data_IF_089692903280
#
_entry.id   IF_089692903280
#
_cell.length_a   1.000
_cell.length_b   1.000
_cell.length_c   1.000
_cell.angle_alpha   90.00
_cell.angle_beta   90.00
_cell.angle_gamma   90.00
#
_symmetry.space_group_name_H-M   'P 1'
#
loop_
_entity.id
_entity.type
_entity.pdbx_description
1 polymer ?
#
# COMPACT_ATOMS: atom_id res chain seq x y z
N UNK A 1 -7.38 29.42 9.10
CA UNK A 1 -6.56 28.64 9.08
C UNK A 1 -7.48 27.46 10.69
N UNK A 2 -8.34 26.79 10.32
CA UNK A 2 -8.84 25.55 11.24
C UNK A 2 -7.74 24.71 11.72
N UNK A 3 -7.26 25.10 13.01
CA UNK A 3 -6.40 24.38 13.57
C UNK A 3 -7.61 23.51 14.60
N UNK A 4 -8.68 23.00 13.73
CA UNK A 4 -8.68 21.49 15.05
C UNK A 4 -7.66 20.54 15.43
N UNK A 5 -7.12 19.79 15.91
CA UNK A 5 -6.55 18.77 15.94
C UNK A 5 -6.73 17.63 15.06
N UNK A 6 -6.39 17.24 14.52
CA UNK A 6 -6.35 16.38 13.66
C UNK A 6 -6.52 14.86 14.77
N UNK A 7 -8.00 14.10 15.17
CA UNK A 7 -7.67 13.19 15.51
C UNK A 7 -7.71 11.57 14.81
N UNK A 8 -6.76 10.72 15.14
CA UNK A 8 -6.19 9.88 13.98
C UNK A 8 -6.50 9.00 15.44
N UNK A 9 -7.04 7.48 14.53
CA UNK A 9 -7.50 6.85 15.35
C UNK A 9 -6.49 5.80 16.00
N UNK A 10 -6.26 5.05 17.33
CA UNK A 10 -5.52 4.71 17.86
C UNK A 10 -4.64 3.76 17.00
N UNK A 11 -4.86 3.34 16.48
CA UNK A 11 -3.82 2.26 15.32
C UNK A 11 -2.89 3.17 14.29
N UNK A 12 -3.66 4.38 13.68
CA UNK A 12 -2.77 5.62 13.32
C UNK A 12 -1.82 6.32 13.61
N UNK A 13 -2.73 6.33 15.21
CA UNK A 13 -0.98 6.61 16.42
C UNK A 13 -0.08 5.54 16.71
N UNK A 14 -0.33 4.63 16.75
CA UNK A 14 0.53 3.55 17.44
C UNK A 14 1.90 3.27 16.57
N UNK A 15 1.18 3.26 14.83
CA UNK A 15 1.99 3.14 13.76
C UNK A 15 2.99 4.70 14.05
N UNK A 16 2.74 6.03 14.15
CA UNK A 16 3.40 6.46 13.99
C UNK A 16 4.33 6.56 15.36
N UNK A 17 3.98 5.69 16.36
CA UNK A 17 4.96 5.66 17.57
C UNK A 17 5.91 4.46 17.56
N UNK A 18 5.37 3.27 17.03
CA UNK A 18 6.75 2.69 16.36
C UNK A 18 7.55 3.60 15.03
N UNK A 19 6.97 3.87 14.09
CA UNK A 19 7.89 4.50 13.35
C UNK A 19 9.18 5.43 14.04
N UNK A 20 8.80 6.20 15.32
CA UNK A 20 9.57 6.76 16.06
C UNK A 20 10.50 6.00 17.06
N UNK A 21 9.65 5.05 17.11
CA UNK A 21 10.75 4.09 18.29
C UNK A 21 11.71 2.77 17.25
N UNK A 22 11.21 2.43 15.99
CA UNK A 22 12.03 1.61 15.71
C UNK A 22 12.46 1.83 14.35
N UNK A 23 13.55 1.36 13.48
CA UNK A 23 14.08 1.97 12.27
C UNK A 23 13.04 0.87 11.50
N UNK A 24 12.27 1.52 10.66
CA UNK A 24 11.33 1.27 9.53
C UNK A 24 11.63 1.79 8.46
N UNK A 25 12.16 0.53 7.23
CA UNK A 25 12.79 1.44 6.02
C UNK A 25 12.02 1.82 4.94
N UNK A 26 10.32 0.78 5.35
CA UNK A 26 9.55 0.77 4.34
C UNK A 26 8.34 0.08 5.05
N UNK A 27 7.38 1.23 4.57
CA UNK A 27 5.79 0.85 4.97
C UNK A 27 4.69 0.58 3.75
N UNK A 28 4.09 -0.30 4.04
CA UNK A 28 3.65 -1.03 2.53
C UNK A 28 1.52 -0.48 3.19
N UNK A 29 0.58 -0.15 2.74
CA UNK A 29 -0.32 0.42 2.93
C UNK A 29 -1.54 -0.52 1.80
N UNK A 30 -2.22 -0.64 2.59
CA UNK A 30 -3.79 -1.08 1.14
C UNK A 30 -5.22 -0.50 1.43
N UNK A 31 -5.06 0.28 0.92
CA UNK A 31 -7.04 0.88 0.45
C UNK A 31 -7.48 -0.17 0.04
N UNK A 32 -8.63 -0.05 0.72
CA UNK A 32 -10.17 -1.16 0.32
C UNK A 32 -11.36 0.07 0.33
N UNK A 33 -11.52 0.72 -0.80
CA UNK A 33 -12.77 1.91 -0.85
C UNK A 33 -13.29 1.10 -1.85
N UNK A 34 -14.97 1.41 -1.68
CA UNK A 34 -15.68 1.09 -2.60
C UNK A 34 -16.00 -0.01 -3.51
N UNK A 35 -15.08 -1.54 -2.26
CA UNK A 35 -14.87 -2.70 -3.04
C UNK A 35 -14.06 -2.81 -3.70
N UNK A 36 -12.69 -1.39 -3.93
CA UNK A 36 -11.94 -1.56 -4.87
C UNK A 36 -10.28 -1.41 -3.81
N UNK A 37 -9.26 -2.30 -4.66
CA UNK A 37 -8.25 -2.49 -3.70
C UNK A 37 -7.48 -1.57 -4.24
N UNK A 38 -6.37 -0.47 -3.48
CA UNK A 38 -5.10 -0.12 -3.94
C UNK A 38 -4.03 -0.37 -3.11
N UNK A 39 -2.93 -0.28 -3.78
CA UNK A 39 -1.83 -0.41 -3.01
C UNK A 39 -0.72 0.78 -2.67
N UNK A 40 -0.12 1.03 -1.96
CA UNK A 40 0.67 2.19 -1.50
C UNK A 40 1.99 1.23 -0.51
N UNK A 41 3.21 1.84 -1.42
CA UNK A 41 4.33 1.33 -0.73
C UNK A 41 4.98 2.75 -0.83
N UNK A 42 5.53 2.49 0.50
CA UNK A 42 6.76 3.98 0.76
C UNK A 42 8.19 3.33 1.44
N UNK A 43 9.16 3.99 0.69
CA UNK A 43 10.56 3.56 0.97
C UNK A 43 11.33 5.14 1.12
N UNK A 44 12.33 4.98 2.08
CA UNK A 44 12.80 6.31 2.11
C UNK A 44 13.84 6.75 0.76
N UNK A 45 13.90 5.60 -0.68
CA UNK A 45 14.38 5.67 -1.61
C UNK A 45 13.70 6.15 -2.87
N UNK A 46 12.38 5.67 -2.98
CA UNK A 46 11.91 5.88 -3.75
C UNK A 46 10.37 6.73 -3.24
N UNK A 47 10.44 7.05 -2.11
CA UNK A 47 9.33 8.28 -1.54
C UNK A 47 7.93 7.23 -1.56
N UNK A 48 6.65 8.01 -2.01
CA UNK A 48 5.62 6.91 -2.35
C UNK A 48 5.13 6.30 -3.69
N UNK A 49 5.07 5.17 -3.88
CA UNK A 49 3.95 4.86 -4.66
C UNK A 49 3.09 4.13 -4.94
N UNK A 50 2.24 4.03 -5.62
CA UNK A 50 1.19 3.58 -5.47
C UNK A 50 0.60 2.09 -6.48
N UNK A 51 0.10 1.39 -6.52
CA UNK A 51 -0.30 0.21 -7.39
C UNK A 51 -1.74 0.68 -7.72
N UNK A 52 -2.67 0.98 -8.72
CA UNK A 52 -4.00 0.80 -9.13
C UNK A 52 -3.99 -0.32 -10.09
N UNK A 53 -4.82 -1.75 -10.11
CA UNK A 53 -5.40 -2.42 -11.30
C UNK A 53 -6.02 -1.57 -12.27
N UNK A 54 -6.90 -1.06 -11.54
CA UNK A 54 -8.12 -0.49 -12.58
C UNK A 54 -7.70 1.00 -13.26
N UNK A 55 -6.64 1.00 -12.56
CA UNK A 55 -6.09 2.98 -13.63
C UNK A 55 -6.40 4.29 -12.46
N UNK A 56 -6.85 3.92 -11.38
CA UNK A 56 -7.60 5.06 -11.03
C UNK A 56 -6.57 6.14 -10.69
N UNK A 57 -6.65 7.07 -9.85
CA UNK A 57 -5.50 8.18 -9.07
C UNK A 57 -5.34 7.97 -8.25
N UNK A 58 -3.91 7.95 -7.75
CA UNK A 58 -4.03 8.35 -6.14
C UNK A 58 -4.82 8.82 -4.67
N UNK A 59 -5.24 8.16 -3.96
CA UNK A 59 -6.46 8.80 -2.77
C UNK A 59 -5.33 9.48 -2.13
N UNK A 60 -5.84 11.22 -1.97
CA UNK A 60 -5.00 12.43 -1.83
C UNK A 60 -5.25 11.59 0.12
N UNK A 61 -6.39 11.44 0.63
CA UNK A 61 -6.55 10.92 2.02
C UNK A 61 -5.46 10.27 2.56
N UNK A 62 -4.75 9.56 2.06
CA UNK A 62 -3.60 8.10 2.06
C UNK A 62 -1.94 8.96 2.33
N UNK A 63 -2.21 9.80 0.82
CA UNK A 63 -1.07 11.04 0.89
C UNK A 63 -1.02 11.74 2.33
N UNK A 64 -1.77 12.62 2.71
CA UNK A 64 -2.10 13.39 3.38
C UNK A 64 -2.07 12.44 5.01
N UNK A 65 -2.24 11.55 5.30
CA UNK A 65 -2.58 10.57 6.60
C UNK A 65 -0.65 10.07 6.63
N UNK A 66 -0.11 9.44 5.16
CA UNK A 66 1.10 9.36 5.15
C UNK A 66 2.39 10.43 5.85
N UNK A 67 1.91 11.81 5.40
CA UNK A 67 2.87 12.82 5.62
C UNK A 67 2.43 13.53 6.69
N UNK A 68 1.26 13.30 8.07
CA UNK A 68 1.34 13.56 9.02
C UNK A 68 1.92 12.47 9.84
N UNK A 69 1.82 10.67 9.40
CA UNK A 69 2.51 10.04 10.31
C UNK A 69 4.11 10.13 10.08
N UNK A 70 4.45 10.51 9.16
CA UNK A 70 6.25 11.07 8.89
C UNK A 70 6.45 12.42 9.54
N UNK A 71 5.81 13.33 9.43
CA UNK A 71 6.02 14.82 10.13
C UNK A 71 6.70 14.93 11.39
N UNK A 72 7.62 15.29 11.40
CA UNK A 72 8.56 16.08 12.64
C UNK A 72 9.57 14.20 12.90
N UNK A 73 9.28 13.01 12.35
CA UNK A 73 10.61 12.04 12.20
C UNK A 73 11.59 12.60 11.41
N UNK A 74 12.28 11.48 11.46
CA UNK A 74 13.77 11.66 10.48
C UNK A 74 13.55 11.01 8.72
N UNK A 75 12.59 11.09 8.21
CA UNK A 75 11.82 10.47 7.40
C UNK A 75 11.26 11.68 6.13
N UNK A 76 11.89 11.33 4.78
CA UNK A 76 11.36 11.79 3.30
C UNK A 76 9.86 11.90 3.81
N UNK A 77 9.37 13.01 3.51
CA UNK A 77 8.13 13.27 3.91
C UNK A 77 7.42 13.22 1.77
N UNK A 78 7.34 12.38 1.32
CA UNK A 78 6.42 12.46 0.23
C UNK A 78 5.72 13.15 0.05
N UNK A 79 5.73 14.42 -1.26
CA UNK A 79 4.76 15.90 -1.28
C UNK A 79 3.49 14.96 -2.64
N UNK A 80 3.32 13.80 -3.12
CA UNK A 80 2.67 12.88 -3.64
C UNK A 80 3.28 11.03 -3.76
N UNK A 81 2.46 10.60 -4.63
CA UNK A 81 2.27 8.94 -4.55
C UNK A 81 2.53 8.97 -6.28
N UNK A 82 3.85 8.65 -6.57
CA UNK A 82 3.67 8.42 -8.17
C UNK A 82 3.42 7.03 -8.60
N UNK A 83 3.02 6.57 -9.67
CA UNK A 83 2.66 5.36 -10.08
C UNK A 83 3.45 4.44 -10.25
N UNK A 84 3.48 3.53 -9.50
CA UNK A 84 4.15 2.37 -9.88
C UNK A 84 4.21 1.31 -11.39
N UNK A 85 4.61 0.57 -11.41
CA UNK A 85 4.49 -0.43 -12.17
C UNK A 85 3.40 -1.26 -11.64
N UNK A 86 2.30 -1.72 -11.92
CA UNK A 86 1.27 -2.63 -11.77
C UNK A 86 0.45 -3.14 -12.88
N UNK A 87 0.05 -4.65 -13.46
CA UNK A 87 -0.58 -5.01 -14.72
C UNK A 87 -2.09 -4.49 -14.37
N UNK A 88 -2.88 -4.12 -15.67
CA UNK A 88 -3.90 -3.90 -15.37
C UNK A 88 -5.12 -4.62 -15.61
N UNK A 89 -5.59 -4.96 -14.61
CA UNK A 89 -7.17 -5.99 -14.49
C UNK A 89 -8.14 -5.92 -15.31
N UNK A 90 -9.11 -7.02 -16.14
CA UNK A 90 -9.80 -6.82 -16.59
C UNK A 90 -11.01 -5.93 -15.94
N UNK A 91 -12.66 -5.15 -16.44
CA UNK A 91 -13.33 -4.91 -15.50
C UNK A 91 -13.93 -6.40 -14.72
N UNK A 92 -14.46 -5.81 -13.69
CA UNK A 92 -14.92 -6.88 -12.93
C UNK A 92 -14.39 -8.15 -12.44
N UNK A 93 -13.05 -7.99 -13.13
CA UNK A 93 -11.96 -9.26 -12.95
C UNK A 93 -12.43 -9.78 -11.53
N UNK A 94 -12.47 -9.22 -10.52
CA UNK A 94 -12.23 -9.02 -8.66
C UNK A 94 -11.27 -9.21 -8.24
N UNK A 95 -9.97 -9.36 -9.03
CA UNK A 95 -8.58 -9.45 -8.74
C UNK A 95 -7.75 -8.69 -8.30
N UNK A 96 -8.34 -7.19 -7.81
CA UNK A 96 -7.68 -5.97 -7.35
C UNK A 96 -6.76 -6.40 -5.96
N UNK A 97 -7.40 -7.16 -5.19
CA UNK A 97 -7.27 -7.47 -4.27
C UNK A 97 -5.74 -7.91 -4.09
N UNK A 98 -5.85 -8.95 -4.91
CA UNK A 98 -4.37 -10.00 -5.46
C UNK A 98 -3.43 -9.07 -6.00
N UNK A 99 -4.06 -7.90 -7.26
CA UNK A 99 -3.33 -7.24 -7.61
C UNK A 99 -2.02 -6.31 -7.08
N UNK A 100 -3.33 -5.92 -5.93
CA UNK A 100 -2.56 -5.15 -5.12
C UNK A 100 -1.47 -5.67 -3.87
N UNK A 101 -2.11 -6.88 -3.43
CA UNK A 101 -1.27 -7.67 -2.52
C UNK A 101 0.87 -8.12 -3.06
N UNK A 102 0.21 -8.83 -4.72
CA UNK A 102 1.62 -8.50 -5.33
C UNK A 102 2.03 -7.51 -5.95
N UNK A 103 1.85 -6.37 -5.79
CA UNK A 103 2.13 -5.01 -5.74
C UNK A 103 3.07 -4.82 -4.65
N UNK A 104 2.69 -5.02 -3.95
CA UNK A 104 3.40 -4.67 -2.32
C UNK A 104 4.53 -5.99 -2.52
N UNK A 105 4.29 -7.18 -2.74
CA UNK A 105 5.42 -8.64 -2.65
C UNK A 105 6.54 -8.49 -3.56
N UNK A 106 6.36 -7.48 -5.13
CA UNK A 106 7.27 -7.59 -5.71
C UNK A 106 8.54 -6.28 -5.55
N UNK A 107 7.98 -5.35 -4.49
CA UNK A 107 8.79 -4.40 -4.32
C UNK A 107 9.55 -4.35 -3.03
N UNK A 108 8.45 -5.72 -2.15
CA UNK A 108 9.81 -6.03 -0.91
C UNK A 108 10.84 -7.53 -1.43
N UNK A 109 9.97 -8.07 -2.51
CA UNK A 109 11.04 -9.44 -3.07
C UNK A 109 11.01 -9.22 -4.93
N UNK A 110 12.78 -9.02 -5.44
CA UNK A 110 12.53 -8.94 -6.58
C UNK A 110 12.39 -10.24 -7.33
N UNK A 111 12.38 -11.16 -6.50
CA UNK A 111 12.30 -12.53 -7.30
C UNK A 111 10.65 -13.02 -7.67
N UNK A 112 10.25 -12.40 -6.94
CA UNK A 112 8.50 -12.21 -7.00
C UNK A 112 7.75 -12.37 -8.12
N UNK A 113 7.64 -13.00 -9.24
CA UNK A 113 7.08 -12.37 -10.82
C UNK A 113 5.89 -12.01 -10.13
N UNK A 114 5.70 -10.77 -11.21
CA UNK A 114 5.02 -9.70 -11.39
C UNK A 114 3.37 -9.84 -12.20
N UNK A 115 2.73 -9.89 -11.04
CA UNK A 115 0.65 -10.30 -11.19
C UNK A 115 0.56 -10.44 -12.91
N UNK A 116 0.20 -11.02 -13.75
CA UNK A 116 -1.14 -10.60 -14.68
C UNK A 116 -2.17 -11.29 -14.58
N UNK A 117 -3.52 -11.20 -15.36
CA UNK A 117 -4.43 -11.88 -15.26
C UNK A 117 -5.10 -12.88 -15.46
N UNK A 118 -3.63 -13.72 -15.87
CA UNK A 118 -3.92 -15.08 -16.23
C UNK A 118 -3.73 -15.76 -15.00
N UNK A 119 -2.89 -15.15 -14.39
CA UNK A 119 -1.98 -15.90 -13.14
C UNK A 119 -2.89 -15.74 -11.48
N UNK A 120 -4.38 -15.11 -11.72
CA UNK A 120 -4.85 -14.52 -10.58
C UNK A 120 -5.45 -15.97 -9.84
N UNK A 121 -6.01 -16.89 -10.32
CA UNK A 121 -6.29 -18.05 -9.78
C UNK A 121 -5.57 -18.72 -9.06
N UNK A 122 -3.86 -19.08 -9.36
CA UNK A 122 -2.89 -19.35 -8.97
C UNK A 122 -2.27 -18.65 -7.59
N UNK A 123 -2.52 -17.39 -7.80
CA UNK A 123 -1.76 -16.70 -6.77
C UNK A 123 -3.01 -16.00 -5.68
N UNK A 124 -4.34 -16.33 -5.78
CA UNK A 124 -5.73 -16.67 -5.10
C UNK A 124 -5.26 -18.24 -4.09
N UNK A 125 -4.81 -18.39 -5.11
CA UNK A 125 -4.65 -20.39 -4.54
C UNK A 125 -3.52 -20.55 -3.36
N UNK A 126 -2.40 -19.69 -3.68
CA UNK A 126 -1.35 -19.34 -2.59
C UNK A 126 -1.51 -18.83 -1.40
N UNK A 127 -2.37 -17.35 -1.75
CA UNK A 127 -2.58 -16.01 -0.80
C UNK A 127 -3.57 -16.73 0.26
N UNK A 128 -4.60 -18.24 -0.34
CA UNK A 128 -5.28 -18.60 0.88
C UNK A 128 -4.50 -19.98 1.48
N UNK A 129 -3.39 -20.29 1.02
CA UNK A 129 -2.65 -21.65 1.58
C UNK A 129 -1.92 -20.77 2.44
N UNK A 130 -1.06 -19.61 2.30
CA UNK A 130 -0.46 -18.71 3.37
C UNK A 130 -1.16 -18.46 4.41
N UNK A 131 -2.52 -17.97 3.77
CA UNK A 131 -3.53 -17.60 5.25
C UNK A 131 -3.25 -18.91 6.17
N UNK A 132 -3.98 -19.85 5.86
CA UNK A 132 -3.97 -21.25 6.46
C UNK A 132 -3.02 -21.92 7.25
N UNK A 133 -1.43 -21.97 7.12
CA UNK A 133 -0.49 -21.90 6.81
C UNK A 133 0.24 -20.98 8.49
N UNK A 134 -0.19 -20.17 8.28
CA UNK A 134 0.25 -18.93 9.19
C UNK A 134 -0.80 -18.54 10.29
N UNK A 135 -2.22 -18.76 10.25
CA UNK A 135 -2.90 -18.04 10.97
C UNK A 135 -3.65 -19.11 11.47
#
# INVERSE_FOLDING_TARGET
FDQHPRVYSPNIEGLRDRLRRTNVHTVALVLCDLNHFTAYYYSHTHGLEYGDSLGSPPNSTVVAVLQWILSGLDYPIPSMATKGWIATQGPRSGSCGIAALNFIESKVDVTISKWNDSRSRAERDRALCDLVLYH
#
